data_IF_830076545211
#
_entry.id   IF_830076545211
#
_cell.length_a   1.000
_cell.length_b   1.000
_cell.length_c   1.000
_cell.angle_alpha   90.00
_cell.angle_beta   90.00
_cell.angle_gamma   90.00
#
_symmetry.space_group_name_H-M   'P 1'
#
loop_
_entity.id
_entity.type
_entity.pdbx_description
1 polymer ?
#
# COMPACT_ATOMS: atom_id res chain seq x y z
N UNK A 1 9.17 20.01 -22.73
CA UNK A 1 9.27 19.07 -23.05
C UNK A 1 9.54 17.90 -21.80
N UNK A 2 8.99 16.43 -21.97
CA UNK A 2 8.76 15.53 -20.97
C UNK A 2 10.02 14.55 -21.42
N UNK A 3 11.15 14.77 -20.77
CA UNK A 3 12.22 13.83 -20.74
C UNK A 3 11.91 12.23 -20.82
N UNK A 4 13.06 12.20 -21.72
CA UNK A 4 12.72 10.44 -22.05
C UNK A 4 12.93 9.63 -21.20
N UNK A 5 13.63 9.85 -19.91
CA UNK A 5 13.68 9.30 -18.46
C UNK A 5 12.30 8.95 -18.07
N UNK A 6 11.11 9.74 -18.14
CA UNK A 6 10.03 9.47 -17.09
C UNK A 6 8.44 8.41 -17.26
N UNK A 7 8.97 7.47 -18.55
CA UNK A 7 8.49 6.04 -18.77
C UNK A 7 9.01 4.89 -18.49
N UNK A 8 10.06 4.63 -18.06
CA UNK A 8 10.92 4.20 -18.14
C UNK A 8 10.42 2.58 -17.34
N UNK A 9 9.08 2.96 -16.17
CA UNK A 9 8.39 2.18 -15.83
C UNK A 9 7.33 1.33 -16.64
N UNK A 10 6.67 2.31 -17.17
CA UNK A 10 5.61 1.88 -18.21
C UNK A 10 6.60 0.67 -19.25
N UNK A 11 7.49 1.18 -20.20
CA UNK A 11 8.02 0.61 -20.23
C UNK A 11 8.67 -1.08 -20.30
N UNK A 12 8.84 -0.96 -18.98
CA UNK A 12 9.36 -2.14 -18.26
C UNK A 12 7.70 -2.88 -18.22
N UNK A 13 6.69 -2.71 -17.77
CA UNK A 13 5.95 -3.09 -17.20
C UNK A 13 4.75 -3.56 -18.83
N UNK A 14 5.18 -3.23 -19.48
CA UNK A 14 4.53 -3.41 -21.16
C UNK A 14 5.80 -4.56 -21.78
N UNK A 15 6.75 -4.54 -21.52
CA UNK A 15 7.75 -5.76 -22.12
C UNK A 15 7.31 -6.66 -20.97
N UNK A 16 6.86 -6.61 -19.88
CA UNK A 16 6.92 -7.99 -18.99
C UNK A 16 5.37 -8.30 -19.07
N UNK A 17 4.56 -7.81 -20.21
CA UNK A 17 3.26 -8.51 -20.06
C UNK A 17 3.73 -9.33 -22.05
N UNK A 18 4.40 -8.53 -22.43
CA UNK A 18 4.39 -8.72 -24.04
C UNK A 18 5.36 -10.28 -23.94
N UNK A 19 6.66 -10.31 -22.73
CA UNK A 19 7.49 -11.63 -22.84
C UNK A 19 6.59 -12.60 -22.46
N UNK A 20 5.39 -12.29 -21.71
CA UNK A 20 4.35 -13.55 -21.32
C UNK A 20 5.62 -13.60 -19.75
N UNK A 21 5.70 -13.05 -19.44
CA UNK A 21 6.97 -13.65 -18.53
C UNK A 21 6.56 -13.88 -17.30
N UNK A 22 5.28 -13.57 -16.86
CA UNK A 22 4.66 -14.37 -15.38
C UNK A 22 3.27 -15.12 -15.85
N UNK A 23 3.32 -16.68 -15.13
CA UNK A 23 2.36 -17.83 -15.83
C UNK A 23 0.73 -17.02 -16.02
N UNK A 24 0.63 -15.83 -15.13
CA UNK A 24 -0.79 -15.06 -15.32
C UNK A 24 -0.59 -14.00 -16.04
N UNK A 25 0.41 -13.40 -16.58
CA UNK A 25 0.41 -12.14 -17.84
C UNK A 25 0.21 -12.88 -18.83
N UNK A 26 -0.24 -13.15 -19.81
CA UNK A 26 -0.93 -13.50 -20.78
C UNK A 26 -0.46 -11.66 -22.06
N UNK A 27 0.85 -12.27 -23.08
CA UNK A 27 0.11 -11.01 -24.36
C UNK A 27 -1.07 -10.70 -24.62
N UNK A 28 -2.16 -11.17 -24.47
CA UNK A 28 -3.28 -10.85 -24.58
C UNK A 28 -4.09 -9.82 -23.60
N UNK A 29 -3.41 -9.60 -22.77
CA UNK A 29 -4.02 -8.60 -21.56
C UNK A 29 -3.41 -7.30 -22.21
N UNK A 30 -2.71 -6.82 -23.34
CA UNK A 30 -2.59 -5.78 -24.51
C UNK A 30 -3.87 -5.51 -25.11
N UNK A 31 -4.88 -6.75 -25.14
CA UNK A 31 -6.00 -6.17 -26.30
C UNK A 31 -7.04 -5.77 -25.27
N UNK A 32 -6.91 -5.80 -23.87
CA UNK A 32 -7.80 -4.85 -22.84
C UNK A 32 -8.33 -3.89 -22.95
N UNK A 33 -9.55 -3.78 -22.97
CA UNK A 33 -9.89 -2.33 -22.75
C UNK A 33 -10.49 -1.66 -21.78
N UNK A 34 -11.21 -0.51 -21.85
CA UNK A 34 -11.33 0.01 -19.93
C UNK A 34 -12.91 -1.30 -19.92
N UNK A 35 -13.46 -1.07 -20.67
CA UNK A 35 -14.85 -1.93 -19.98
C UNK A 35 -14.51 -2.91 -19.77
N UNK A 36 -13.73 -3.75 -20.56
CA UNK A 36 -12.90 -4.98 -19.70
C UNK A 36 -12.37 -5.02 -18.06
N UNK A 37 -11.73 -3.76 -17.98
CA UNK A 37 -11.25 -3.23 -16.82
C UNK A 37 -12.57 -2.98 -15.59
N UNK A 38 -13.40 -2.31 -16.20
CA UNK A 38 -14.21 -1.71 -15.54
C UNK A 38 -14.84 -2.89 -15.30
N UNK A 39 -15.58 -4.14 -15.93
CA UNK A 39 -16.33 -5.06 -15.32
C UNK A 39 -15.34 -5.92 -14.34
N UNK A 40 -13.91 -5.57 -14.16
CA UNK A 40 -13.43 -6.74 -13.37
C UNK A 40 -13.51 -6.03 -11.87
N UNK A 41 -13.43 -4.75 -11.51
CA UNK A 41 -13.53 -4.14 -10.96
C UNK A 41 -14.99 -3.47 -9.80
N UNK A 42 -15.81 -3.35 -10.86
CA UNK A 42 -17.30 -3.67 -10.44
C UNK A 42 -17.32 -4.83 -9.60
N UNK A 43 -16.74 -6.11 -9.66
CA UNK A 43 -16.79 -7.31 -8.33
C UNK A 43 -15.95 -7.19 -7.41
N UNK A 44 -15.59 -5.91 -7.07
CA UNK A 44 -15.02 -5.72 -5.64
C UNK A 44 -15.28 -4.11 -5.22
N UNK A 45 -15.33 -3.36 -5.79
CA UNK A 45 -14.75 -1.93 -6.00
C UNK A 45 -15.88 -1.26 -4.71
N UNK A 46 -16.95 -2.43 -4.45
CA UNK A 46 -18.50 -2.23 -3.22
C UNK A 46 -17.84 -2.39 -1.85
N UNK A 47 -16.72 -2.88 -1.86
CA UNK A 47 -16.57 -3.71 -0.89
C UNK A 47 -15.21 -3.37 -0.30
N UNK A 48 -14.24 -3.38 -1.14
CA UNK A 48 -12.18 -3.53 -1.31
C UNK A 48 -12.02 -2.05 -1.56
N UNK A 49 -11.80 -2.08 -0.64
CA UNK A 49 -11.36 -0.29 -0.79
C UNK A 49 -9.51 -0.26 -1.23
N UNK A 50 -8.90 -1.37 -0.85
CA UNK A 50 -7.51 -1.69 -1.50
C UNK A 50 -7.65 -1.72 -3.22
N UNK A 51 -8.54 -2.16 -3.84
CA UNK A 51 -9.44 -2.31 -5.10
C UNK A 51 -9.65 -0.76 -5.57
N UNK A 52 -10.51 -0.29 -4.77
CA UNK A 52 -11.12 1.42 -5.57
C UNK A 52 -9.23 1.82 -5.13
N UNK A 53 -8.28 1.49 -4.54
CA UNK A 53 -6.91 2.73 -4.13
C UNK A 53 -6.21 2.14 -6.04
N UNK A 54 -6.39 1.13 -6.21
CA UNK A 54 -6.16 0.48 -8.28
C UNK A 54 -6.65 1.92 -9.13
N UNK A 55 -8.22 2.01 -8.76
CA UNK A 55 -8.65 2.11 -9.32
C UNK A 55 -9.07 3.65 -9.51
N UNK A 56 -8.63 4.70 -8.72
CA UNK A 56 -8.21 5.88 -7.92
C UNK A 56 -7.21 6.32 -8.88
N UNK A 57 -5.91 5.37 -8.81
CA UNK A 57 -4.74 5.53 -9.39
C UNK A 57 -5.02 5.70 -10.88
N UNK A 58 -5.53 4.53 -11.25
CA UNK A 58 -5.96 4.38 -13.28
C UNK A 58 -6.74 5.52 -13.77
N UNK A 59 -7.79 5.71 -12.99
CA UNK A 59 -8.68 7.01 -13.28
C UNK A 59 -7.79 8.36 -13.30
N UNK A 60 -7.00 8.33 -12.81
CA UNK A 60 -5.81 10.03 -12.71
C UNK A 60 -4.37 9.70 -12.82
N UNK A 61 -3.94 8.81 -13.43
CA UNK A 61 -2.71 8.26 -14.54
C UNK A 61 -2.08 9.36 -14.99
N UNK A 62 -3.14 9.47 -16.17
CA UNK A 62 -2.83 10.40 -17.32
C UNK A 62 -2.61 11.72 -16.92
N UNK A 63 -3.70 11.90 -16.24
CA UNK A 63 -3.68 13.62 -15.84
C UNK A 63 -2.85 13.89 -15.08
N UNK A 64 -2.38 13.00 -13.90
CA UNK A 64 -1.78 13.35 -13.36
C UNK A 64 0.11 13.61 -14.07
N UNK A 65 0.52 12.81 -14.99
CA UNK A 65 2.00 12.58 -15.97
C UNK A 65 1.80 13.98 -16.92
N UNK A 66 0.69 14.55 -17.08
CA UNK A 66 0.69 15.40 -18.26
C UNK A 66 0.65 16.72 -17.55
N UNK A 67 0.09 16.94 -15.95
CA UNK A 67 0.35 17.97 -15.21
C UNK A 67 1.31 18.13 -14.53
N UNK A 68 2.22 17.28 -14.09
CA UNK A 68 3.59 16.76 -13.66
C UNK A 68 2.82 16.97 -11.84
N UNK A 69 1.47 16.29 -11.42
CA UNK A 69 1.09 16.63 -10.18
C UNK A 69 1.16 15.40 -9.48
N UNK A 70 0.97 14.97 -8.07
CA UNK A 70 0.97 13.79 -7.50
C UNK A 70 -0.43 12.88 -7.49
N UNK A 71 -0.04 11.08 -8.02
CA UNK A 71 -1.03 10.81 -7.70
C UNK A 71 -0.87 9.80 -6.56
N UNK A 72 -0.56 10.62 -5.04
CA UNK A 72 -0.50 9.71 -4.10
C UNK A 72 -1.89 11.15 -3.53
N UNK A 73 -1.97 12.07 -4.03
CA UNK A 73 -3.26 13.46 -3.63
C UNK A 73 -4.06 12.52 -3.64
N UNK A 74 -4.81 11.33 -5.00
CA UNK A 74 -6.22 11.03 -5.41
C UNK A 74 -5.62 9.31 -4.40
N UNK A 75 -4.66 8.77 -4.09
CA UNK A 75 -4.57 7.56 -3.23
C UNK A 75 -5.15 7.45 -1.96
N UNK A 76 -4.50 8.92 -1.38
CA UNK A 76 -4.74 9.31 0.27
C UNK A 76 -5.81 9.33 0.27
N UNK A 77 -7.01 9.55 -0.38
CA UNK A 77 -8.25 10.30 0.37
C UNK A 77 -9.09 8.85 0.62
N UNK A 78 -10.33 9.10 1.23
CA UNK A 78 -10.95 8.08 1.99
C UNK A 78 -10.32 6.85 3.07
N UNK A 79 -9.14 6.72 3.13
CA UNK A 79 -8.49 5.82 3.82
C UNK A 79 -7.94 4.36 2.59
N UNK A 80 -7.93 4.75 1.16
CA UNK A 80 -7.49 3.88 0.35
C UNK A 80 -6.01 3.53 0.63
N UNK A 81 -5.09 4.39 0.79
CA UNK A 81 -3.98 4.16 1.31
C UNK A 81 -3.79 3.43 2.58
N UNK A 82 -3.97 3.28 3.27
CA UNK A 82 -4.01 2.75 4.35
C UNK A 82 -4.82 1.10 4.44
N UNK A 83 -6.02 1.12 3.64
CA UNK A 83 -6.55 0.31 3.39
C UNK A 83 -5.32 -1.04 2.15
N UNK A 84 -5.05 0.02 1.20
CA UNK A 84 -3.69 -1.05 0.49
C UNK A 84 -2.75 -1.51 1.57
N UNK A 85 -2.26 -1.02 2.31
CA UNK A 85 -1.33 -1.34 3.48
C UNK A 85 -1.92 -2.47 4.35
N UNK A 86 -2.58 -2.69 4.83
CA UNK A 86 -3.30 -3.30 5.69
C UNK A 86 -3.58 -5.08 5.46
N UNK A 87 -3.41 -5.92 6.79
CA UNK A 87 -3.11 -7.33 6.38
C UNK A 87 -3.86 -8.02 5.45
N UNK A 88 -5.13 -7.70 5.30
CA UNK A 88 -6.05 -8.24 4.51
C UNK A 88 -6.70 -7.95 3.04
N UNK A 89 -5.73 -6.62 2.52
CA UNK A 89 -4.79 -6.25 1.17
C UNK A 89 -4.97 -7.24 0.26
N UNK A 90 -5.45 -7.35 -0.97
CA UNK A 90 -4.74 -8.35 -1.94
C UNK A 90 -3.56 -7.81 -2.01
N UNK A 91 -2.61 -6.82 -1.70
CA UNK A 91 -1.28 -6.73 -2.17
C UNK A 91 0.14 -7.31 -0.80
N UNK A 92 -0.89 -6.78 0.01
CA UNK A 92 0.10 -7.15 1.16
C UNK A 92 0.51 -8.62 1.56
N UNK A 93 0.15 -9.74 1.04
CA UNK A 93 -0.08 -11.29 1.46
C UNK A 93 0.26 -11.52 2.71
N UNK A 94 0.60 -12.43 3.11
CA UNK A 94 1.00 -13.22 4.41
C UNK A 94 2.18 -12.23 5.24
N UNK A 95 3.01 -11.89 4.59
CA UNK A 95 3.72 -11.40 5.29
C UNK A 95 3.79 -10.52 6.37
N UNK A 96 2.47 -8.99 6.48
CA UNK A 96 2.21 -8.86 8.14
C UNK A 96 1.94 -9.56 8.88
N UNK A 97 0.95 -10.91 8.61
CA UNK A 97 0.97 -12.07 9.47
C UNK A 97 2.00 -12.62 10.13
N UNK A 98 3.03 -12.68 9.38
CA UNK A 98 4.09 -13.11 10.16
C UNK A 98 5.18 -12.15 10.90
N UNK A 99 5.02 -10.99 10.66
CA UNK A 99 5.78 -9.90 11.63
C UNK A 99 5.08 -10.07 12.61
N UNK A 100 4.25 -9.69 12.69
CA UNK A 100 2.60 -10.24 13.95
C UNK A 100 3.41 -11.16 14.85
N UNK A 101 3.07 -12.09 14.20
CA UNK A 101 3.35 -13.41 15.20
C UNK A 101 5.13 -13.35 15.13
N UNK A 102 5.96 -13.24 14.67
CA UNK A 102 7.82 -12.77 14.80
C UNK A 102 7.48 -11.67 16.49
N UNK A 103 6.82 -10.89 16.19
CA UNK A 103 7.30 -9.72 17.05
C UNK A 103 6.35 -9.95 18.54
N UNK A 104 5.35 -10.62 18.46
CA UNK A 104 4.45 -11.65 19.64
C UNK A 104 5.43 -12.70 20.51
N UNK A 105 6.37 -13.14 19.83
CA UNK A 105 7.06 -13.90 20.01
C UNK A 105 8.27 -13.79 20.91
N UNK A 106 8.81 -12.33 20.30
CA UNK A 106 10.03 -11.25 20.70
C UNK A 106 9.51 -10.87 22.19
N UNK A 107 8.20 -9.94 21.75
CA UNK A 107 8.01 -9.15 23.12
C UNK A 107 7.42 -10.06 24.67
N UNK A 108 6.91 -11.62 24.26
CA UNK A 108 6.68 -12.28 25.22
C UNK A 108 8.42 -12.81 26.12
N UNK A 109 9.32 -12.59 25.04
CA UNK A 109 10.78 -13.29 25.80
C UNK A 109 11.32 -12.30 26.34
N UNK A 110 10.72 -10.90 26.18
CA UNK A 110 11.39 -9.55 26.84
C UNK A 110 10.49 -8.31 26.38
N UNK A 111 9.60 -8.46 27.87
CA UNK A 111 8.28 -7.55 27.89
C UNK A 111 8.52 -5.82 28.19
N UNK A 112 10.08 -5.56 27.59
CA UNK A 112 10.34 -4.00 28.30
C UNK A 112 11.40 -3.49 26.28
N UNK A 113 10.50 -3.90 25.53
CA UNK A 113 11.57 -3.98 23.98
C UNK A 113 11.30 -2.46 23.77
N UNK A 114 12.42 -1.56 23.46
CA UNK A 114 12.12 -0.33 22.73
C UNK A 114 11.93 -0.79 20.92
N UNK A 115 10.73 -0.18 20.92
CA UNK A 115 10.41 -0.35 19.40
C UNK A 115 10.96 0.82 18.32
N UNK A 116 11.60 0.86 17.31
CA UNK A 116 11.45 1.65 16.21
C UNK A 116 11.12 1.34 14.88
N UNK A 117 9.72 1.84 14.68
CA UNK A 117 8.91 1.71 13.13
C UNK A 117 9.93 2.91 12.01
N UNK A 118 10.34 2.46 11.08
CA UNK A 118 10.54 3.41 10.01
C UNK A 118 9.40 3.11 8.64
N UNK A 119 9.38 4.36 8.54
CA UNK A 119 8.44 4.31 7.32
C UNK A 119 7.08 3.93 7.89
N UNK A 120 6.50 4.08 8.79
CA UNK A 120 5.23 3.88 9.46
C UNK A 120 4.06 4.18 8.78
N UNK A 121 3.71 5.07 8.01
CA UNK A 121 2.86 5.82 6.96
C UNK A 121 1.79 5.72 7.40
N UNK A 122 0.77 5.22 6.63
CA UNK A 122 -0.69 5.39 7.15
C UNK A 122 -1.06 4.88 8.50
N UNK A 123 0.21 4.02 9.46
CA UNK A 123 -0.22 2.77 10.51
C UNK A 123 -0.91 1.49 10.12
N UNK A 124 -1.10 1.54 9.26
CA UNK A 124 -1.52 -0.07 9.06
C UNK A 124 -0.87 -0.94 9.51
N UNK A 125 0.76 -1.00 9.28
CA UNK A 125 0.98 -2.18 10.08
C UNK A 125 1.16 -1.79 11.60
N UNK A 126 1.92 -0.69 12.26
CA UNK A 126 1.59 0.07 13.16
C UNK A 126 0.57 -0.69 14.29
N UNK A 127 -0.97 -0.72 13.44
CA UNK A 127 -1.97 -1.22 13.94
C UNK A 127 -1.66 -2.10 14.32
N UNK A 128 -1.68 -3.19 13.17
CA UNK A 128 -1.37 -4.64 13.60
C UNK A 128 -0.32 -5.09 14.55
N UNK A 129 0.94 -4.26 14.79
CA UNK A 129 2.00 -4.74 15.59
C UNK A 129 1.53 -4.46 17.07
N UNK A 130 0.84 -3.15 17.36
CA UNK A 130 0.47 -3.10 18.67
C UNK A 130 -0.56 -3.82 18.97
N UNK A 131 -1.26 -4.45 18.15
CA UNK A 131 -2.78 -5.59 18.67
C UNK A 131 -1.57 -6.84 19.07
N UNK A 132 -1.00 -7.33 18.28
CA UNK A 132 0.52 -8.16 18.21
C UNK A 132 1.30 -7.96 19.89
N UNK A 133 1.72 -6.94 19.80
CA UNK A 133 2.41 -7.15 21.50
C UNK A 133 1.65 -6.79 22.50
N UNK A 134 0.25 -6.27 22.85
CA UNK A 134 -0.52 -6.63 23.90
C UNK A 134 0.38 -5.66 25.02
N UNK A 135 0.70 -4.86 24.72
CA UNK A 135 1.47 -3.82 26.03
C UNK A 135 2.30 -4.36 26.15
N UNK A 136 2.91 -5.73 25.98
CA UNK A 136 4.36 -5.83 26.39
C UNK A 136 5.79 -5.63 25.81
N UNK A 137 5.48 -4.25 26.01
CA UNK A 137 6.70 -3.44 25.35
C UNK A 137 6.95 -2.10 26.30
N UNK A 138 8.68 -1.68 25.74
CA UNK A 138 8.42 0.10 27.15
C UNK A 138 8.37 0.70 26.51
N UNK A 139 8.52 0.92 24.96
CA UNK A 139 8.34 2.40 24.20
C UNK A 139 8.04 1.91 22.87
N UNK A 140 7.33 2.95 21.88
CA UNK A 140 7.11 2.09 20.74
C UNK A 140 7.62 3.73 19.97
N UNK A 141 8.81 4.13 18.94
CA UNK A 141 9.22 5.20 18.25
C UNK A 141 8.41 4.67 16.67
N UNK A 142 6.70 5.60 16.50
CA UNK A 142 6.60 5.84 15.07
C UNK A 142 7.90 6.57 14.58
N UNK A 143 8.33 6.49 13.28
CA UNK A 143 8.89 7.23 12.46
C UNK A 143 8.83 7.19 10.91
N UNK A 144 7.94 8.31 9.89
CA UNK A 144 7.75 8.54 8.76
C UNK A 144 9.05 10.07 8.06
N UNK A 145 8.97 9.46 6.88
CA UNK A 145 9.84 10.77 6.11
C UNK A 145 8.79 11.99 5.89
N UNK A 146 7.24 11.64 6.10
CA UNK A 146 5.90 12.90 5.86
C UNK A 146 5.59 12.61 7.17
N UNK A 147 5.54 13.91 7.57
CA UNK A 147 4.65 15.11 8.80
C UNK A 147 3.28 14.79 8.67
N UNK A 148 2.97 14.37 7.61
CA UNK A 148 1.04 14.43 7.14
C UNK A 148 1.07 13.05 7.96
N UNK A 149 1.56 12.14 8.58
CA UNK A 149 1.35 11.04 9.10
C UNK A 149 1.19 11.14 10.80
N UNK A 150 1.75 12.05 11.39
CA UNK A 150 2.34 12.28 12.33
C UNK A 150 1.26 12.86 13.06
N UNK A 151 0.06 13.88 12.63
CA UNK A 151 -0.95 14.00 13.29
C UNK A 151 -2.35 12.80 13.34
N UNK A 152 -2.89 12.33 12.43
CA UNK A 152 -3.60 11.28 12.43
C UNK A 152 -2.75 9.80 13.19
N UNK A 153 -1.43 9.45 13.08
CA UNK A 153 -1.13 8.53 13.91
C UNK A 153 -0.90 8.98 15.90
N UNK A 154 -0.75 10.10 15.67
CA UNK A 154 -1.02 10.95 17.12
C UNK A 154 -2.65 10.86 17.62
N UNK A 155 -3.44 11.05 17.10
CA UNK A 155 -4.86 10.78 17.10
C UNK A 155 -5.12 9.11 17.38
N UNK A 156 -4.19 8.21 16.54
CA UNK A 156 -4.49 6.76 16.69
C UNK A 156 -4.29 6.36 18.12
N UNK A 157 -2.82 6.93 17.69
CA UNK A 157 -1.99 5.71 18.78
C UNK A 157 -1.20 6.66 19.64
N UNK A 158 -1.69 7.92 19.85
CA UNK A 158 -1.55 8.50 21.11
C UNK A 158 -1.54 8.26 22.71
N UNK A 159 -1.10 8.30 23.26
CA UNK A 159 -1.55 7.94 24.84
C UNK A 159 -1.85 8.87 25.73
#
# INVERSE_FOLDING_TARGET
>A
MVGAGNLRWYNLAVEKVNLSAQPRKSSNLNNDILSDITQILSRYTDHRKDIRFFEAAGNNLLSVIRSGGSILEYMNQDGLLRAFYEGNALCTGPASQWLDRLVAKISRRFPKLNILEIGAGTGAITSSVSRALDGAYASYTFTDMSSAFFLPAEEEFGE
#
